data_IF_353646597571
#
_entry.id   IF_353646597571
#
_cell.length_a   1.000
_cell.length_b   1.000
_cell.length_c   1.000
_cell.angle_alpha   90.00
_cell.angle_beta   90.00
_cell.angle_gamma   90.00
#
_symmetry.space_group_name_H-M   'P 1'
#
loop_
_entity.id
_entity.type
_entity.pdbx_description
1 polymer ?
#
# COMPACT_ATOMS: atom_id res chain seq x y z
N UNK A 1 -3.40 -4.15 -2.22
CA UNK A 1 -1.26 -4.01 -1.96
C UNK A 1 -1.45 -5.24 -1.77
N UNK A 2 -1.55 -6.44 -1.19
CA UNK A 2 -0.86 -7.19 -1.09
C UNK A 2 -0.66 -7.87 -2.31
N UNK A 3 -1.34 -8.32 -3.21
CA UNK A 3 -1.43 -8.69 -4.49
C UNK A 3 -0.16 -8.23 -5.30
N UNK A 4 -0.08 -6.96 -4.93
CA UNK A 4 0.49 -6.04 -6.06
C UNK A 4 2.04 -6.09 -5.81
N UNK A 5 2.08 -6.01 -4.29
CA UNK A 5 3.23 -6.08 -3.94
C UNK A 5 3.87 -7.26 -3.75
N UNK A 6 3.44 -8.58 -3.62
CA UNK A 6 3.75 -10.36 -4.50
C UNK A 6 4.09 -9.91 -6.19
N UNK A 7 3.58 -9.45 -6.71
CA UNK A 7 3.73 -9.69 -8.33
C UNK A 7 4.92 -8.05 -8.65
N UNK A 8 5.46 -7.44 -7.75
CA UNK A 8 6.31 -6.47 -7.37
C UNK A 8 7.54 -7.09 -6.98
N UNK A 9 7.41 -7.36 -6.28
CA UNK A 9 8.41 -7.99 -5.12
C UNK A 9 8.97 -9.69 -5.35
N UNK A 10 8.46 -10.32 -6.21
CA UNK A 10 8.43 -11.81 -6.50
C UNK A 10 9.61 -12.54 -6.04
N UNK A 11 10.75 -11.94 -6.50
CA UNK A 11 12.57 -12.63 -6.49
C UNK A 11 12.98 -12.58 -5.11
N UNK A 12 12.35 -11.48 -4.24
CA UNK A 12 12.85 -11.34 -2.78
C UNK A 12 12.01 -11.03 -2.01
N UNK A 13 10.84 -12.00 -2.32
CA UNK A 13 9.48 -11.80 -1.50
C UNK A 13 9.21 -11.97 0.00
N UNK A 14 10.32 -13.09 0.91
CA UNK A 14 10.66 -13.51 1.95
C UNK A 14 11.61 -11.98 2.68
N UNK A 15 12.11 -11.49 2.23
CA UNK A 15 12.95 -10.42 2.34
C UNK A 15 12.13 -9.10 2.32
N UNK A 16 10.69 -9.02 1.66
CA UNK A 16 9.91 -8.00 1.67
C UNK A 16 8.33 -8.44 2.38
N UNK A 17 8.01 -9.82 2.96
CA UNK A 17 7.24 -9.69 3.34
C UNK A 17 6.88 -9.10 4.40
N UNK A 18 7.72 -9.13 5.58
CA UNK A 18 7.70 -8.59 6.90
C UNK A 18 6.93 -6.55 6.59
N UNK A 19 8.29 -6.81 5.56
CA UNK A 19 7.44 -4.58 5.08
C UNK A 19 5.70 -4.75 4.58
N UNK A 20 5.54 -6.25 3.83
CA UNK A 20 4.26 -5.58 2.78
C UNK A 20 3.13 -5.90 4.31
N UNK A 21 3.26 -7.03 5.13
CA UNK A 21 2.23 -7.38 5.81
C UNK A 21 2.49 -5.91 7.13
N UNK A 22 3.31 -5.46 7.48
CA UNK A 22 3.41 -4.58 7.94
C UNK A 22 2.78 -3.10 7.19
N UNK A 23 2.64 -2.89 5.99
CA UNK A 23 2.20 -1.81 5.07
C UNK A 23 0.80 -2.14 5.13
N UNK A 24 0.42 -3.32 5.14
CA UNK A 24 -0.97 -3.64 4.68
C UNK A 24 -2.21 -3.61 5.99
N UNK A 25 -1.11 -4.03 7.40
CA UNK A 25 -1.92 -3.86 8.54
C UNK A 25 -1.87 -1.75 8.66
N UNK A 26 -1.15 -1.33 8.64
CA UNK A 26 -0.59 0.30 9.16
C UNK A 26 -1.53 0.98 8.03
N UNK A 27 -2.09 0.56 6.66
CA UNK A 27 -2.80 1.49 5.83
C UNK A 27 -4.23 1.53 6.30
N UNK A 28 -4.65 3.05 5.69
CA UNK A 28 -6.48 3.19 5.90
C UNK A 28 -6.99 1.99 5.30
N UNK A 29 -7.93 1.41 5.00
CA UNK A 29 -8.85 0.55 4.59
C UNK A 29 -9.98 0.76 4.52
N UNK A 30 -10.50 1.85 3.27
CA UNK A 30 -12.02 2.35 3.19
C UNK A 30 -13.04 1.32 3.56
N UNK A 31 -13.29 -0.05 3.15
CA UNK A 31 -14.38 -0.61 4.08
C UNK A 31 -14.36 -0.76 5.65
N UNK A 32 -13.16 -0.79 6.03
CA UNK A 32 -13.19 -0.85 7.61
C UNK A 32 -13.04 0.91 8.61
N UNK A 33 -12.96 1.77 7.51
CA UNK A 33 -12.80 3.16 7.93
C UNK A 33 -11.98 3.43 8.84
N UNK A 34 -10.76 2.54 9.03
CA UNK A 34 -9.65 2.83 10.12
C UNK A 34 -8.34 1.83 9.65
N UNK A 35 -7.09 1.53 9.73
CA UNK A 35 -6.14 0.96 9.91
C UNK A 35 -6.47 -0.81 10.14
N UNK A 36 -6.49 -2.21 9.51
CA UNK A 36 -7.02 -3.22 10.33
C UNK A 36 -6.16 -3.26 11.86
N UNK A 37 -4.71 -2.56 12.23
CA UNK A 37 -4.19 -2.50 13.46
C UNK A 37 -4.98 -1.55 14.62
N UNK A 38 -5.33 -0.52 13.97
CA UNK A 38 -6.28 0.27 14.79
C UNK A 38 -7.52 -0.69 15.25
N UNK A 39 -7.94 -1.16 14.48
CA UNK A 39 -9.38 -2.45 14.51
C UNK A 39 -9.10 -3.41 15.02
N UNK A 40 -8.17 -4.01 15.70
CA UNK A 40 -7.55 -4.84 16.57
C UNK A 40 -7.30 -4.34 17.44
N UNK A 41 -6.62 -3.56 18.20
CA UNK A 41 -5.41 -2.89 19.53
C UNK A 41 -6.25 -2.13 19.65
N UNK A 42 -6.78 -1.37 18.76
CA UNK A 42 -7.20 0.36 19.57
C UNK A 42 -6.36 0.96 19.70
N UNK A 43 -5.00 1.47 19.08
CA UNK A 43 -4.02 1.98 18.99
C UNK A 43 -3.82 2.41 17.48
N UNK A 44 -2.95 3.82 17.79
CA UNK A 44 -2.64 4.13 16.39
C UNK A 44 -1.28 3.23 16.37
N UNK A 45 -1.21 2.99 14.66
CA UNK A 45 -0.01 2.41 14.16
C UNK A 45 1.46 3.23 14.20
N UNK A 46 2.26 3.01 15.24
CA UNK A 46 3.64 3.81 15.19
C UNK A 46 4.40 3.27 14.13
N UNK A 47 4.98 3.71 13.23
CA UNK A 47 5.63 3.38 12.34
C UNK A 47 7.12 2.61 12.90
N UNK A 48 7.72 1.84 12.33
CA UNK A 48 9.20 1.42 12.84
C UNK A 48 10.41 2.57 12.45
N UNK A 49 10.23 3.77 11.29
CA UNK A 49 10.89 4.58 11.73
C UNK A 49 10.56 5.17 12.73
N UNK A 50 9.75 5.34 13.31
CA UNK A 50 9.87 6.20 15.27
C UNK A 50 10.15 5.31 16.03
N UNK A 51 11.04 4.10 15.32
CA UNK A 51 12.01 3.85 16.63
C UNK A 51 13.28 4.06 16.53
N UNK A 52 13.99 5.29 17.32
CA UNK A 52 15.20 5.65 16.93
C UNK A 52 15.40 5.78 18.81
N UNK A 53 16.34 4.74 18.93
CA UNK A 53 17.26 4.56 19.20
C UNK A 53 18.84 4.35 18.72
N UNK A 54 19.96 5.21 18.80
CA UNK A 54 21.18 4.78 18.71
C UNK A 54 21.50 5.15 17.13
N UNK A 55 21.74 6.27 16.72
CA UNK A 55 23.15 6.57 15.96
C UNK A 55 23.65 6.40 15.01
N UNK A 56 23.88 4.87 14.28
CA UNK A 56 24.03 4.75 13.10
C UNK A 56 23.26 4.74 11.65
N UNK A 57 21.32 4.36 12.51
CA UNK A 57 20.36 4.30 11.14
C UNK A 57 20.52 5.74 10.57
N UNK A 58 20.91 6.79 11.23
CA UNK A 58 20.68 8.10 9.78
C UNK A 58 21.13 7.77 8.29
N UNK A 59 22.39 7.45 8.16
CA UNK A 59 22.63 7.35 6.46
C UNK A 59 21.84 6.43 6.03
N UNK A 60 22.18 5.12 6.18
CA UNK A 60 21.75 3.73 5.54
C UNK A 60 20.20 3.35 5.77
N UNK A 61 19.53 4.34 6.52
CA UNK A 61 17.70 4.41 7.23
C UNK A 61 17.70 5.71 6.10
N UNK A 62 18.21 6.65 5.90
CA UNK A 62 18.34 7.29 4.71
C UNK A 62 17.88 6.99 3.16
N UNK A 63 19.05 5.97 2.88
CA UNK A 63 18.92 5.56 1.68
C UNK A 63 17.67 4.21 1.48
N UNK A 64 17.81 3.74 2.59
CA UNK A 64 16.26 2.66 2.70
C UNK A 64 15.09 3.27 3.00
N UNK A 65 14.87 4.43 2.99
CA UNK A 65 13.84 5.70 3.31
C UNK A 65 13.67 6.06 1.91
N UNK A 66 14.50 6.32 1.34
CA UNK A 66 14.18 6.76 -0.03
C UNK A 66 13.81 5.57 -0.59
N UNK A 67 14.63 4.63 -1.03
CA UNK A 67 14.34 3.42 -1.65
C UNK A 67 12.46 2.96 -0.95
N UNK A 68 12.59 2.50 -0.52
CA UNK A 68 11.11 2.40 0.52
C UNK A 68 10.09 3.69 -0.33
N UNK A 69 10.17 5.05 -0.24
CA UNK A 69 9.55 5.56 -1.10
C UNK A 69 8.94 5.67 -1.71
N UNK A 70 10.11 5.30 -2.82
CA UNK A 70 10.08 5.67 -4.31
C UNK A 70 9.15 3.99 -4.68
N UNK A 71 9.35 2.99 -3.97
CA UNK A 71 8.62 2.10 -4.21
C UNK A 71 7.28 2.09 -3.74
N UNK A 72 7.12 2.74 -2.82
CA UNK A 72 5.94 3.12 -2.00
C UNK A 72 5.27 3.80 -3.45
N UNK A 73 5.47 5.17 -3.99
CA UNK A 73 4.77 5.89 -4.82
C UNK A 73 5.12 5.46 -5.68
N UNK A 74 5.58 4.17 -6.76
CA UNK A 74 5.05 3.33 -7.76
C UNK A 74 4.36 2.32 -7.28
N UNK A 75 3.84 1.51 -6.42
CA UNK A 75 3.10 0.59 -6.10
C UNK A 75 1.51 1.71 -5.67
N UNK A 76 1.52 3.38 -5.56
CA UNK A 76 0.43 4.02 -5.23
C UNK A 76 -0.08 4.20 -6.96
N UNK A 77 0.86 4.55 -7.79
CA UNK A 77 0.69 4.83 -8.90
C UNK A 77 -0.24 3.73 -9.79
N UNK A 78 0.71 2.46 -10.07
CA UNK A 78 0.33 1.40 -10.51
C UNK A 78 -1.09 0.98 -9.77
N UNK A 79 -2.07 1.11 -8.44
CA UNK A 79 -3.43 0.97 -8.20
C UNK A 79 -4.14 2.24 -8.09
N UNK A 80 -3.63 3.43 -8.08
CA UNK A 80 -4.67 4.36 -9.09
C UNK A 80 -4.72 4.19 -10.58
N UNK A 81 -3.93 3.69 -11.49
CA UNK A 81 -4.22 3.31 -12.88
C UNK A 81 -5.33 2.13 -12.71
N UNK A 82 -4.87 0.88 -12.11
CA UNK A 82 -5.51 -0.05 -12.17
C UNK A 82 -6.98 -0.01 -11.42
N UNK A 83 -7.43 1.01 -10.49
CA UNK A 83 -8.40 1.51 -10.20
C UNK A 83 -9.34 2.45 -11.48
N UNK A 84 -8.36 3.09 -12.40
CA UNK A 84 -9.21 4.03 -13.02
C UNK A 84 -9.36 3.53 -14.19
N UNK A 85 -8.63 2.03 -14.00
CA UNK A 85 -8.97 1.26 -15.86
C UNK A 85 -10.72 0.36 -15.03
N UNK A 86 -10.33 -0.18 -14.09
CA UNK A 86 -11.88 -0.39 -13.18
C UNK A 86 -13.25 0.57 -13.29
N UNK A 87 -13.06 1.68 -12.98
CA UNK A 87 -13.81 3.23 -13.29
C UNK A 87 -14.22 2.83 -14.79
N UNK A 88 -13.20 3.30 -15.06
CA UNK A 88 -13.74 3.35 -16.89
C UNK A 88 -14.20 1.83 -17.63
N UNK A 89 -13.86 0.67 -17.26
CA UNK A 89 -15.19 -1.05 -17.63
C UNK A 89 -15.86 -0.58 -16.86
N UNK A 90 -16.20 0.05 -15.73
CA UNK A 90 -17.69 0.40 -15.16
C UNK A 90 -18.30 1.12 -15.75
N UNK A 91 -18.35 2.16 -16.16
CA UNK A 91 -18.60 3.47 -16.63
C UNK A 91 -19.26 3.11 -18.24
N UNK A 92 -18.14 2.64 -18.96
CA UNK A 92 -18.58 1.89 -20.51
C UNK A 92 -19.57 0.73 -20.24
N UNK A 93 -19.49 -0.08 -19.46
CA UNK A 93 -20.52 -0.77 -18.84
C UNK A 93 -22.24 -0.23 -18.56
N UNK A 94 -21.90 0.49 -17.40
CA UNK A 94 -23.40 1.29 -17.40
C UNK A 94 -23.84 2.45 -18.66
N UNK A 95 -23.38 2.77 -19.28
CA UNK A 95 -23.97 3.44 -20.71
C UNK A 95 -24.44 2.10 -21.34
N UNK A 96 -24.00 1.52 -22.01
CA UNK A 96 -24.03 0.27 -22.61
C UNK A 96 -25.51 -0.24 -22.06
N UNK A 97 -26.19 -0.26 -20.51
CA UNK A 97 -27.21 -0.62 -19.89
C UNK A 97 -28.36 0.57 -20.14
N UNK A 98 -27.66 1.63 -20.33
CA UNK A 98 -29.05 2.84 -20.85
C UNK A 98 -28.98 2.21 -22.01
N UNK A 99 -30.32 1.35 -22.05
CA UNK A 99 -31.10 1.57 -23.82
C UNK A 99 -32.08 2.61 -23.94
N UNK A 100 -32.16 2.73 -25.32
CA UNK A 100 -32.80 3.92 -25.51
C UNK A 100 -34.24 3.62 -25.45
N UNK A 101 -35.15 4.96 -24.77
CA UNK A 101 -36.59 4.20 -24.67
C UNK A 101 -37.18 4.56 -25.80
#
# INVERSE_FOLDING_TARGET
>A
MLRACALEFQDSRDSHLHLMEFSYNNCFQATIGMTPFEALYDKCCRSPICWDEVGEQRLMGLELVQSTNEAVQKIIARMQVAQSREKSYADVRRKNLELPA
#
